data_IF_560194109364
#
_entry.id   IF_560194109364
#
_cell.length_a   1.000
_cell.length_b   1.000
_cell.length_c   1.000
_cell.angle_alpha   90.00
_cell.angle_beta   90.00
_cell.angle_gamma   90.00
#
_symmetry.space_group_name_H-M   'P 1'
#
loop_
_entity.id
_entity.type
_entity.pdbx_description
1 polymer ?
#
# COMPACT_ATOMS: atom_id res chain seq x y z
N UNK A 1 33.16 8.86 22.75
CA UNK A 1 33.16 7.61 22.90
C UNK A 1 31.84 8.02 22.26
N UNK A 2 30.51 8.07 21.69
CA UNK A 2 29.37 8.52 21.52
C UNK A 2 28.30 7.45 22.03
N UNK A 3 27.70 7.98 23.03
CA UNK A 3 27.18 7.24 23.28
C UNK A 3 25.79 6.41 22.32
N UNK A 4 25.77 5.13 22.48
CA UNK A 4 24.45 4.50 21.90
C UNK A 4 22.83 5.09 21.93
N UNK A 5 22.57 6.07 22.86
CA UNK A 5 21.98 7.07 23.01
C UNK A 5 21.86 8.31 22.35
N UNK A 6 22.13 9.28 21.96
CA UNK A 6 22.65 9.88 20.99
C UNK A 6 22.57 9.58 19.19
N UNK A 7 23.19 8.46 18.96
CA UNK A 7 23.04 7.75 18.30
C UNK A 7 21.32 7.06 17.89
N UNK A 8 20.93 6.66 18.91
CA UNK A 8 19.39 6.46 18.40
C UNK A 8 18.55 7.54 18.48
N UNK A 9 18.58 9.00 19.29
CA UNK A 9 18.17 9.68 19.13
C UNK A 9 18.22 10.54 18.18
N UNK A 10 19.75 10.92 17.59
CA UNK A 10 19.69 11.25 15.98
C UNK A 10 18.74 10.80 14.78
N UNK A 11 18.43 9.17 15.02
CA UNK A 11 18.22 8.47 14.56
C UNK A 11 16.46 8.83 14.19
N UNK A 12 15.88 9.48 15.23
CA UNK A 12 14.64 9.28 16.18
C UNK A 12 14.54 10.67 15.06
N UNK A 13 14.76 11.65 15.55
CA UNK A 13 14.74 13.24 15.07
C UNK A 13 14.55 13.17 13.73
N UNK A 14 15.76 12.32 13.15
CA UNK A 14 15.59 12.52 11.73
C UNK A 14 14.38 11.90 10.89
N UNK A 15 13.84 10.81 11.45
CA UNK A 15 12.65 10.07 10.80
C UNK A 15 11.73 11.34 10.89
N UNK A 16 11.59 12.12 12.12
CA UNK A 16 10.56 12.98 12.91
C UNK A 16 10.52 13.89 11.37
N UNK A 17 11.82 14.61 11.20
CA UNK A 17 12.17 15.62 10.41
C UNK A 17 11.70 15.49 8.75
N UNK A 18 11.64 14.53 8.56
CA UNK A 18 10.95 13.59 7.42
C UNK A 18 9.59 13.48 6.96
N UNK A 19 9.16 13.65 8.12
CA UNK A 19 7.51 12.98 8.52
C UNK A 19 6.45 14.20 7.84
N UNK A 20 7.41 15.66 7.98
CA UNK A 20 6.22 17.01 8.29
C UNK A 20 6.13 17.81 6.59
N UNK A 21 5.81 17.14 5.69
CA UNK A 21 6.01 17.54 4.14
C UNK A 21 4.92 16.87 3.17
N UNK A 22 3.92 17.53 3.80
CA UNK A 22 2.89 16.63 2.86
C UNK A 22 2.57 16.79 1.68
N UNK A 23 3.16 16.32 0.77
CA UNK A 23 2.84 16.18 -0.37
C UNK A 23 1.69 15.04 -0.29
N UNK A 24 0.50 15.54 -0.65
CA UNK A 24 -0.31 14.56 -0.78
C UNK A 24 -0.46 14.47 -2.00
N UNK A 25 0.05 12.74 -1.82
CA UNK A 25 0.43 11.68 -3.15
C UNK A 25 -1.27 11.56 -3.83
N UNK A 26 -1.21 12.09 -4.81
CA UNK A 26 -2.55 11.42 -5.68
C UNK A 26 -2.17 10.23 -5.75
N UNK A 27 -3.23 9.55 -4.73
CA UNK A 27 -2.85 7.78 -4.84
C UNK A 27 -4.01 7.57 -6.11
N UNK A 28 -4.15 6.67 -6.72
CA UNK A 28 -5.43 6.06 -7.46
C UNK A 28 -5.56 5.11 -6.46
N UNK A 29 -7.26 5.29 -6.62
CA UNK A 29 -8.01 4.69 -5.76
C UNK A 29 -8.56 4.19 -6.41
N UNK A 30 -9.38 2.40 -5.70
CA UNK A 30 -10.25 1.85 -6.32
C UNK A 30 -10.81 1.21 -5.17
N UNK A 31 -12.36 0.57 -5.74
CA UNK A 31 -13.59 -0.02 -4.72
C UNK A 31 -13.49 -1.34 -5.18
N UNK A 32 -13.23 -2.27 -4.18
CA UNK A 32 -13.68 -3.71 -3.92
C UNK A 32 -14.80 -4.23 -4.41
N UNK A 33 -14.79 -4.75 -5.74
CA UNK A 33 -16.33 -5.20 -6.22
C UNK A 33 -16.91 -6.85 -5.52
N UNK A 34 -15.51 -7.75 -4.96
CA UNK A 34 -15.87 -9.12 -4.84
C UNK A 34 -14.80 -9.76 -4.02
N UNK A 35 -14.77 -10.77 -3.54
CA UNK A 35 -13.30 -11.65 -2.95
C UNK A 35 -14.07 -12.48 -3.42
N UNK A 36 -13.21 -13.30 -3.91
CA UNK A 36 -13.51 -15.08 -4.30
C UNK A 36 -12.02 -15.78 -4.09
N UNK A 37 -11.90 -16.73 -3.35
CA UNK A 37 -10.28 -17.56 -2.93
C UNK A 37 -9.62 -16.92 -2.50
N UNK A 38 -9.06 -15.43 -2.23
CA UNK A 38 -8.20 -14.55 -1.89
C UNK A 38 -7.75 -13.61 -3.19
N UNK A 39 -8.97 -13.86 -4.02
CA UNK A 39 -8.73 -12.50 -5.17
C UNK A 39 -9.94 -11.97 -5.40
N UNK A 40 -9.40 -10.17 -5.06
CA UNK A 40 -10.34 -9.72 -4.75
C UNK A 40 -10.21 -8.45 -6.65
N UNK A 41 -11.50 -8.46 -6.72
CA UNK A 41 -11.74 -7.53 -8.00
C UNK A 41 -11.50 -6.25 -7.63
N UNK A 42 -10.95 -5.44 -7.78
CA UNK A 42 -11.38 -3.77 -8.04
C UNK A 42 -11.36 -3.02 -8.90
N UNK A 43 -12.46 -2.15 -9.09
CA UNK A 43 -12.72 -1.26 -10.00
C UNK A 43 -12.38 0.13 -9.35
N UNK A 44 -11.40 0.63 -10.78
CA UNK A 44 -10.71 2.34 -10.74
C UNK A 44 -9.08 1.31 -10.70
N UNK A 45 -8.06 1.64 -10.30
CA UNK A 45 -6.94 1.61 -9.75
C UNK A 45 -6.61 2.07 -11.33
N UNK A 46 -6.56 2.91 -11.84
CA UNK A 46 -6.62 3.33 -13.33
C UNK A 46 -4.91 3.76 -13.65
N UNK A 47 -4.09 4.07 -13.15
CA UNK A 47 -2.85 3.75 -13.44
C UNK A 47 -1.91 2.71 -12.57
N UNK A 48 -2.47 1.83 -11.58
CA UNK A 48 -1.85 0.87 -11.39
C UNK A 48 -1.15 -0.10 -12.37
N UNK A 49 0.16 -0.33 -12.10
CA UNK A 49 0.93 -1.28 -13.17
C UNK A 49 1.11 -2.91 -12.69
N UNK A 50 1.31 -3.33 -13.85
CA UNK A 50 1.53 -4.85 -13.34
C UNK A 50 2.23 -5.38 -12.64
N UNK A 51 1.81 -6.19 -11.15
CA UNK A 51 2.86 -6.58 -10.31
C UNK A 51 2.92 -5.29 -9.12
N UNK A 52 1.88 -4.20 -9.77
CA UNK A 52 2.27 -3.35 -8.35
C UNK A 52 1.58 -3.80 -7.13
N UNK A 53 2.47 -3.33 -5.48
CA UNK A 53 1.23 -3.23 -4.18
C UNK A 53 0.33 -2.69 -4.49
N UNK A 54 -0.63 -3.40 -3.97
CA UNK A 54 -2.16 -2.78 -3.79
C UNK A 54 -2.64 -2.41 -2.09
N UNK A 55 -3.02 -1.61 -1.43
CA UNK A 55 -2.74 -1.53 0.11
C UNK A 55 -4.47 -1.61 0.23
N UNK A 56 -5.08 -2.18 0.89
CA UNK A 56 -6.44 -2.69 1.41
C UNK A 56 -6.58 -1.96 2.77
N UNK A 57 -6.90 -0.73 2.38
CA UNK A 57 -7.32 0.47 3.45
C UNK A 57 -8.08 -0.29 4.65
N UNK A 58 -8.89 -0.99 4.65
CA UNK A 58 -9.43 -1.49 5.51
C UNK A 58 -9.21 -2.26 6.35
N UNK A 59 -8.09 -3.22 5.77
CA UNK A 59 -7.98 -4.24 6.78
C UNK A 59 -6.40 -4.10 7.03
N UNK A 60 -5.48 -3.31 6.12
CA UNK A 60 -3.70 -2.82 6.17
C UNK A 60 -3.29 -4.48 5.26
N UNK A 61 -4.06 -4.77 4.41
CA UNK A 61 -3.71 -6.05 4.15
C UNK A 61 -2.81 -5.76 2.74
N UNK A 62 -2.31 -6.13 2.40
CA UNK A 62 -1.50 -6.26 0.81
C UNK A 62 -2.03 -6.73 -0.12
N UNK A 63 -2.21 -6.38 -1.18
CA UNK A 63 -2.13 -7.51 -2.62
C UNK A 63 -1.20 -6.86 -4.03
N UNK A 64 -1.93 -7.85 -4.62
CA UNK A 64 -0.63 -7.83 -6.29
C UNK A 64 -1.73 -7.51 -7.08
N UNK A 65 -1.45 -6.03 -8.27
CA UNK A 65 -1.95 -5.79 -8.71
C UNK A 65 -1.91 -6.98 -10.28
N UNK A 66 -2.19 -7.86 -10.78
CA UNK A 66 -2.60 -9.07 -11.18
C UNK A 66 -2.79 -8.81 -13.11
N UNK A 67 -4.49 -9.16 -12.83
CA UNK A 67 -5.05 -8.82 -14.15
C UNK A 67 -5.27 -7.45 -13.93
N UNK A 68 -4.66 -6.93 -15.15
CA UNK A 68 -5.54 -5.76 -15.36
C UNK A 68 -6.59 -5.44 -16.51
N UNK A 69 -8.06 -5.45 -16.40
CA UNK A 69 -8.71 -5.46 -17.73
C UNK A 69 -9.14 -3.76 -17.61
N UNK A 70 -9.67 -3.38 -18.34
CA UNK A 70 -10.44 -2.11 -19.13
C UNK A 70 -11.04 -1.31 -17.94
N UNK A 71 -11.71 -2.10 -16.88
CA UNK A 71 -12.62 -1.30 -15.96
C UNK A 71 -12.26 -2.51 -14.57
N UNK A 72 -12.00 -3.18 -14.39
CA UNK A 72 -11.30 -4.22 -13.18
C UNK A 72 -9.71 -4.51 -12.84
N UNK A 73 -9.49 -4.82 -12.29
CA UNK A 73 -8.20 -4.97 -11.98
C UNK A 73 -7.89 -6.42 -10.41
N UNK A 74 -7.68 -7.76 -10.88
CA UNK A 74 -7.63 -8.87 -10.23
C UNK A 74 -6.36 -8.68 -8.83
N UNK A 75 -6.02 -8.42 -8.01
CA UNK A 75 -5.41 -8.51 -6.86
C UNK A 75 -5.47 -9.71 -5.86
N UNK A 76 -4.96 -10.33 -5.85
CA UNK A 76 -4.38 -11.52 -4.96
C UNK A 76 -4.07 -11.12 -3.84
N UNK A 77 -5.10 -11.30 -2.54
CA UNK A 77 -4.54 -10.94 -1.61
C UNK A 77 -3.19 -11.67 -0.50
N UNK A 78 -2.22 -11.01 -0.37
CA UNK A 78 -0.92 -11.30 0.73
C UNK A 78 -1.16 -11.39 2.37
N UNK A 79 -2.24 -12.35 2.27
CA UNK A 79 -2.31 -12.86 3.62
C UNK A 79 -3.90 -13.22 4.17
N UNK A 80 -4.36 -13.60 5.16
CA UNK A 80 -5.57 -13.49 5.37
C UNK A 80 -6.69 -13.11 5.21
N UNK A 81 -7.37 -13.48 4.40
CA UNK A 81 -8.65 -12.97 3.32
C UNK A 81 -9.62 -13.09 4.11
N UNK A 82 -10.05 -14.05 5.12
CA UNK A 82 -11.27 -14.23 5.83
C UNK A 82 -11.40 -12.87 6.70
#
# INVERSE_FOLDING_TARGET
MASWADEISAIIEKNIAGFGGGETETASVGTVITVQDGIARVYGLQDVKYLELVEFTRTGLFGMAFNLEEETVSCPILGDYT
#
